data_IF_972251350303
#
_entry.id   IF_972251350303
#
_cell.length_a   1.000
_cell.length_b   1.000
_cell.length_c   1.000
_cell.angle_alpha   90.00
_cell.angle_beta   90.00
_cell.angle_gamma   90.00
#
_symmetry.space_group_name_H-M   'P 1'
#
loop_
_entity.id
_entity.type
_entity.pdbx_description
1 polymer ?
#
# COMPACT_ATOMS: atom_id res chain seq x y z
N UNK A 1 42.27 -39.56 -21.09
CA UNK A 1 41.02 -39.70 -19.96
C UNK A 1 41.44 -39.00 -18.54
N UNK A 2 42.24 -38.39 -18.65
CA UNK A 2 43.10 -37.50 -17.44
C UNK A 2 42.11 -35.98 -17.30
N UNK A 3 42.60 -35.55 -18.38
CA UNK A 3 41.68 -34.40 -18.56
C UNK A 3 40.54 -33.89 -18.50
N UNK A 4 39.37 -35.29 -18.73
CA UNK A 4 38.22 -35.17 -18.21
C UNK A 4 37.83 -34.36 -16.83
N UNK A 5 38.53 -35.69 -15.87
CA UNK A 5 38.77 -35.19 -14.41
C UNK A 5 39.36 -34.02 -14.31
N UNK A 6 40.28 -33.36 -14.96
CA UNK A 6 40.87 -31.88 -14.67
C UNK A 6 39.96 -30.89 -14.83
N UNK A 7 39.15 -31.31 -15.94
CA UNK A 7 37.93 -29.78 -16.30
C UNK A 7 36.72 -29.71 -15.60
N UNK A 8 36.41 -31.03 -14.88
CA UNK A 8 35.14 -31.13 -13.80
C UNK A 8 35.70 -30.43 -12.87
N UNK A 9 36.84 -30.73 -12.16
CA UNK A 9 37.31 -30.03 -11.09
C UNK A 9 37.77 -28.87 -11.08
N UNK A 10 37.76 -28.21 -11.89
CA UNK A 10 38.11 -26.27 -12.50
C UNK A 10 36.37 -26.19 -12.36
N UNK A 11 35.91 -26.94 -13.35
CA UNK A 11 34.40 -26.59 -13.49
C UNK A 11 33.36 -26.23 -11.77
N UNK A 12 33.58 -27.35 -11.16
CA UNK A 12 33.40 -27.07 -9.66
C UNK A 12 33.93 -26.16 -8.94
N UNK A 13 35.06 -25.99 -9.06
CA UNK A 13 36.15 -24.66 -8.04
C UNK A 13 34.99 -23.29 -8.13
N UNK A 14 34.67 -22.87 -9.54
CA UNK A 14 34.33 -21.67 -10.17
C UNK A 14 33.04 -21.98 -9.94
N UNK A 15 31.85 -22.72 -10.41
CA UNK A 15 30.87 -22.80 -9.61
C UNK A 15 30.65 -22.94 -8.15
N UNK A 16 31.47 -23.11 -7.38
CA UNK A 16 31.50 -23.11 -5.46
C UNK A 16 31.44 -21.81 -5.44
N UNK A 17 32.35 -20.62 -5.61
CA UNK A 17 32.91 -19.15 -5.64
C UNK A 17 31.52 -18.44 -6.37
N UNK A 18 30.53 -19.29 -7.41
CA UNK A 18 29.65 -18.22 -7.95
C UNK A 18 28.16 -18.94 -7.38
N UNK A 19 28.15 -19.46 -6.64
CA UNK A 19 26.99 -20.74 -5.56
C UNK A 19 26.66 -19.40 -4.76
N UNK A 20 27.35 -18.96 -4.28
CA UNK A 20 26.94 -18.31 -2.88
C UNK A 20 25.96 -16.34 -3.31
N UNK A 21 26.95 -16.07 -4.61
CA UNK A 21 26.27 -14.49 -5.22
C UNK A 21 24.83 -15.07 -6.08
N UNK A 22 25.31 -16.38 -6.30
CA UNK A 22 23.58 -16.95 -7.19
C UNK A 22 22.41 -17.52 -6.15
N UNK A 23 22.84 -18.12 -5.14
CA UNK A 23 21.60 -17.76 -4.23
C UNK A 23 21.32 -16.91 -3.38
N UNK A 24 21.53 -15.69 -2.92
CA UNK A 24 21.54 -14.59 -2.94
C UNK A 24 20.77 -13.67 -3.99
N UNK A 25 21.24 -13.75 -4.96
CA UNK A 25 20.22 -13.48 -6.17
C UNK A 25 18.99 -14.01 -6.46
N UNK A 26 18.65 -15.20 -6.30
CA UNK A 26 17.65 -15.98 -6.26
C UNK A 26 16.33 -15.87 -5.24
N UNK A 27 17.34 -15.67 -3.70
CA UNK A 27 16.05 -15.39 -2.27
C UNK A 27 16.27 -13.87 -2.58
N UNK A 28 16.77 -12.86 -2.94
CA UNK A 28 16.61 -11.65 -3.17
C UNK A 28 15.37 -11.22 -4.36
N UNK A 29 15.64 -12.05 -5.15
CA UNK A 29 14.74 -11.67 -6.29
C UNK A 29 13.14 -12.41 -5.35
N UNK A 30 12.63 -13.24 -5.02
CA UNK A 30 11.68 -13.75 -4.24
C UNK A 30 11.35 -12.86 -3.08
N UNK A 31 11.61 -12.21 -2.04
CA UNK A 31 11.82 -11.14 -1.32
C UNK A 31 11.13 -9.96 -2.03
N UNK A 32 11.82 -9.68 -2.88
CA UNK A 32 10.92 -8.29 -3.18
C UNK A 32 9.91 -8.05 -4.35
N UNK A 33 9.48 -9.53 -4.61
CA UNK A 33 8.69 -9.60 -5.27
C UNK A 33 6.87 -9.66 -4.55
N UNK A 34 7.35 -9.92 -3.01
CA UNK A 34 6.31 -9.98 -2.01
C UNK A 34 5.81 -8.57 -1.50
N UNK A 35 6.97 -8.09 -1.23
CA UNK A 35 7.04 -7.21 -0.04
C UNK A 35 6.25 -5.66 -1.13
N UNK A 36 6.86 -5.98 -2.47
CA UNK A 36 6.07 -4.64 -3.21
C UNK A 36 4.86 -4.92 -3.72
N UNK A 37 4.43 -6.12 -3.51
CA UNK A 37 2.69 -6.09 -4.17
C UNK A 37 1.68 -5.97 -2.89
N UNK A 38 2.41 -5.79 -1.53
CA UNK A 38 1.64 -5.40 -0.48
C UNK A 38 1.64 -3.71 -0.24
N UNK A 39 3.16 -3.50 -0.44
CA UNK A 39 2.52 -1.22 -0.26
C UNK A 39 1.86 -0.54 -1.37
N UNK A 40 2.11 -1.69 -2.92
CA UNK A 40 1.15 -1.18 -3.94
C UNK A 40 -0.37 -1.16 -3.61
N UNK A 41 -0.94 -2.22 -2.71
CA UNK A 41 -2.40 -2.71 -2.16
C UNK A 41 -2.92 -1.28 -1.03
N UNK A 42 -1.73 -1.39 -0.42
CA UNK A 42 -1.94 -0.39 0.92
C UNK A 42 -2.20 1.08 0.08
N UNK A 43 -1.53 1.54 -1.24
CA UNK A 43 -0.97 2.74 -1.42
C UNK A 43 -2.73 2.85 -2.29
N UNK A 44 -3.33 2.02 -2.94
CA UNK A 44 -4.65 2.10 -3.90
C UNK A 44 -5.47 2.17 -2.96
N UNK A 45 -5.53 1.61 -1.26
CA UNK A 45 -6.18 1.67 0.01
C UNK A 45 -6.66 3.21 -0.08
N UNK A 46 -5.30 3.86 0.28
CA UNK A 46 -5.00 4.99 0.85
C UNK A 46 -6.09 6.25 0.28
N UNK A 47 -5.35 5.87 -1.37
CA UNK A 47 -6.48 6.71 -2.50
C UNK A 47 -7.74 7.07 -2.29
N UNK A 48 -7.93 5.77 -2.08
CA UNK A 48 -9.85 5.23 -2.35
C UNK A 48 -10.00 5.95 -0.92
N UNK A 49 -9.46 5.82 -0.06
CA UNK A 49 -10.08 6.77 2.11
C UNK A 49 -10.19 8.22 1.13
N UNK A 50 -8.68 8.34 0.87
CA UNK A 50 -8.83 10.07 0.63
C UNK A 50 -9.97 10.44 -0.23
N UNK A 51 -10.16 9.75 -1.28
CA UNK A 51 -10.98 10.19 -2.43
C UNK A 51 -12.71 10.01 -1.74
N UNK A 52 -12.64 9.05 -0.61
CA UNK A 52 -14.27 8.91 0.20
C UNK A 52 -14.24 10.02 0.85
N UNK A 53 -13.18 10.07 1.75
CA UNK A 53 -13.35 11.76 2.63
C UNK A 53 -13.31 13.13 2.05
N UNK A 54 -13.37 13.44 0.88
CA UNK A 54 -13.64 13.88 0.29
C UNK A 54 -15.29 14.28 -0.45
N UNK A 55 -16.64 15.13 -0.08
CA UNK A 55 -17.64 15.34 -0.31
C UNK A 55 -17.97 14.97 -1.96
N UNK A 56 -19.14 14.17 -1.83
CA UNK A 56 -19.63 13.65 -3.48
C UNK A 56 -19.83 14.86 -4.34
N UNK A 57 -18.88 15.08 -5.81
CA UNK A 57 -18.69 15.99 -6.34
C UNK A 57 -19.25 15.39 -7.80
N UNK A 58 -20.29 15.57 -8.27
CA UNK A 58 -21.11 15.13 -9.68
C UNK A 58 -19.25 14.83 -10.77
N UNK A 59 -18.98 15.72 -10.48
CA UNK A 59 -17.27 15.87 -11.18
C UNK A 59 -16.17 14.80 -11.09
N UNK A 60 -16.61 14.42 -10.20
CA UNK A 60 -15.64 12.87 -9.28
C UNK A 60 -16.52 12.05 -8.80
N UNK A 61 -18.04 11.83 -9.29
CA UNK A 61 -17.97 10.68 -9.37
C UNK A 61 -17.44 9.67 -9.61
N UNK A 62 -17.16 9.32 -11.37
CA UNK A 62 -15.98 8.36 -11.82
C UNK A 62 -15.08 7.58 -10.48
N UNK A 63 -14.31 8.79 -10.12
CA UNK A 63 -13.27 8.21 -8.86
C UNK A 63 -13.74 7.86 -7.66
N UNK A 64 -15.16 8.13 -7.08
CA UNK A 64 -15.94 7.42 -6.23
C UNK A 64 -15.95 6.53 -6.37
N UNK A 65 -16.82 5.92 -7.78
CA UNK A 65 -17.30 5.13 -7.99
C UNK A 65 -15.53 3.43 -7.89
N UNK A 66 -14.51 4.25 -8.26
CA UNK A 66 -13.41 3.68 -8.32
C UNK A 66 -12.90 3.08 -7.33
N UNK A 67 -13.19 4.37 -6.08
CA UNK A 67 -12.55 4.01 -4.88
C UNK A 67 -13.10 3.07 -3.78
N UNK A 68 -14.54 2.88 -4.39
CA UNK A 68 -15.72 2.09 -3.72
C UNK A 68 -14.72 0.41 -4.15
N UNK A 69 -14.83 0.59 -5.76
CA UNK A 69 -14.32 -1.09 -6.34
C UNK A 69 -12.84 -1.33 -5.63
N UNK A 70 -11.83 -0.56 -5.43
CA UNK A 70 -10.51 -0.84 -5.02
C UNK A 70 -10.99 -1.25 -3.56
N UNK A 71 -11.89 -0.33 -1.93
CA UNK A 71 -11.93 -1.23 -1.48
C UNK A 71 -12.71 -2.23 -1.37
N UNK A 72 -13.77 -2.40 -1.99
CA UNK A 72 -14.48 -4.05 -2.70
C UNK A 72 -13.32 -4.71 -2.47
N UNK A 73 -12.27 -5.08 -3.65
CA UNK A 73 -11.59 -5.90 -3.78
C UNK A 73 -10.51 -6.59 -3.02
N UNK A 74 -10.02 -5.27 -1.65
CA UNK A 74 -8.89 -5.59 -0.55
C UNK A 74 -9.47 -6.03 0.70
N UNK A 75 -11.02 -6.59 0.76
CA UNK A 75 -11.09 -6.70 2.12
C UNK A 75 -10.86 -7.91 2.53
N UNK A 76 -10.37 -7.33 4.29
CA UNK A 76 -10.23 -9.06 4.88
C UNK A 76 -11.56 -9.23 5.67
N UNK A 77 -12.81 -8.42 5.45
CA UNK A 77 -13.71 -8.41 5.81
C UNK A 77 -14.58 -7.95 4.74
N UNK A 78 -15.80 -8.56 4.37
CA UNK A 78 -16.75 -8.03 2.76
C UNK A 78 -17.30 -7.26 3.60
N UNK A 79 -17.43 -5.98 2.62
CA UNK A 79 -18.90 -4.99 3.11
C UNK A 79 -19.84 -5.32 2.67
N UNK A 80 -20.52 -5.11 3.55
CA UNK A 80 -22.32 -5.92 3.17
C UNK A 80 -22.82 -4.32 2.01
N UNK A 81 -23.79 -5.03 1.13
CA UNK A 81 -24.50 -3.74 0.56
C UNK A 81 -25.00 -2.27 0.84
N UNK A 82 -25.09 -2.54 2.13
CA UNK A 82 -25.94 -0.96 2.62
C UNK A 82 -24.33 -0.37 2.69
N UNK A 83 -23.36 -0.54 2.99
CA UNK A 83 -22.24 -0.29 3.32
C UNK A 83 -21.51 0.38 2.03
N UNK A 84 -21.31 -0.20 1.46
CA UNK A 84 -21.42 -0.11 -0.12
C UNK A 84 -21.48 1.26 -0.67
N UNK A 85 -23.27 1.36 -0.65
CA UNK A 85 -24.05 2.16 -0.98
C UNK A 85 -24.10 3.82 -0.11
N UNK A 86 -24.10 3.54 1.33
CA UNK A 86 -23.24 4.64 2.28
C UNK A 86 -22.07 4.95 1.48
N UNK A 87 -20.77 4.32 1.26
CA UNK A 87 -19.80 4.91 0.60
C UNK A 87 -19.83 6.02 -0.69
N UNK A 88 -20.77 5.41 -1.18
CA UNK A 88 -21.28 5.82 -2.43
C UNK A 88 -21.66 7.34 -2.04
N UNK A 89 -22.70 7.65 -1.16
CA UNK A 89 -23.20 8.62 -0.77
C UNK A 89 -23.09 9.76 0.14
N UNK A 90 -21.96 9.36 0.56
CA UNK A 90 -21.64 10.18 2.43
C UNK A 90 -20.09 10.16 1.80
N UNK A 91 -19.30 10.93 2.56
CA UNK A 91 -17.94 11.44 3.18
C UNK A 91 -17.53 10.33 4.57
N UNK A 92 -16.93 9.32 4.22
CA UNK A 92 -15.85 9.09 5.32
C UNK A 92 -16.23 10.38 6.44
N UNK A 93 -16.38 9.36 8.37
CA UNK A 93 -16.18 10.01 9.04
C UNK A 93 -14.72 10.84 9.28
N UNK A 94 -14.37 11.55 9.93
CA UNK A 94 -13.08 12.19 10.47
C UNK A 94 -12.76 10.97 11.35
N UNK A 95 -11.20 11.16 11.18
CA UNK A 95 -11.23 9.98 12.23
C UNK A 95 -11.04 10.46 13.88
N UNK A 96 -11.97 9.30 14.91
CA UNK A 96 -12.13 10.11 15.99
C UNK A 96 -11.03 10.23 16.77
N UNK A 97 -10.14 10.27 16.89
CA UNK A 97 -8.72 11.01 17.53
C UNK A 97 -8.48 12.59 16.93
N UNK A 98 -9.31 12.91 16.58
CA UNK A 98 -9.16 14.55 15.72
C UNK A 98 -10.60 15.51 16.32
N UNK A 99 -11.60 14.37 17.15
CA UNK A 99 -12.65 14.71 17.69
C UNK A 99 -12.62 14.76 19.15
N UNK A 100 -12.98 16.17 19.73
CA UNK A 100 -13.31 16.89 21.19
C UNK A 100 -14.22 15.39 21.61
N UNK A 101 -14.62 15.30 22.94
CA UNK A 101 -15.65 14.53 23.36
C UNK A 101 -17.15 15.45 23.14
N UNK A 102 -17.24 16.61 22.72
CA UNK A 102 -18.26 17.23 22.01
C UNK A 102 -18.65 17.08 20.33
N UNK A 103 -17.80 16.39 20.24
CA UNK A 103 -17.77 16.34 18.58
C UNK A 103 -17.43 17.28 17.65
N UNK A 104 -16.48 17.97 18.48
CA UNK A 104 -15.77 19.62 17.84
C UNK A 104 -14.42 19.04 17.36
N UNK A 105 -14.19 18.94 15.91
CA UNK A 105 -12.98 18.66 15.54
C UNK A 105 -11.86 19.68 16.06
N UNK A 106 -10.76 18.84 16.31
CA UNK A 106 -9.32 19.69 17.32
C UNK A 106 -8.21 20.37 16.77
N UNK A 107 -8.46 19.90 15.29
CA UNK A 107 -7.65 20.75 14.38
C UNK A 107 -8.12 21.02 13.29
N UNK A 108 -8.82 22.27 12.85
CA UNK A 108 -9.01 22.60 11.37
C UNK A 108 -8.04 22.20 10.47
N UNK A 109 -8.27 21.86 8.82
CA UNK A 109 -7.67 21.56 8.02
C UNK A 109 -6.35 23.00 7.58
N UNK A 110 -7.01 23.58 7.84
CA UNK A 110 -6.08 25.24 7.81
C UNK A 110 -5.05 25.40 9.08
N UNK A 111 -5.48 24.90 10.44
CA UNK A 111 -4.72 24.69 11.58
C UNK A 111 -3.41 24.19 11.20
N UNK A 112 -2.48 23.99 10.49
CA UNK A 112 -1.03 23.87 10.48
C UNK A 112 -0.48 23.63 11.84
N UNK A 113 0.40 22.32 11.92
CA UNK A 113 0.60 22.59 13.10
C UNK A 113 2.13 23.17 13.28
N UNK A 114 2.19 24.15 11.99
CA UNK A 114 3.79 25.10 12.61
C UNK A 114 4.12 26.17 12.05
N UNK A 115 2.40 26.56 11.59
CA UNK A 115 2.76 28.26 11.94
C UNK A 115 3.46 28.91 13.60
N UNK A 116 4.76 28.67 13.62
CA UNK A 116 5.33 29.58 14.69
C UNK A 116 4.73 30.70 15.00
N UNK A 117 4.44 30.62 16.49
CA UNK A 117 4.25 32.36 16.97
C UNK A 117 5.13 33.20 16.69
N UNK A 118 4.67 34.12 15.98
CA UNK A 118 5.25 35.39 15.61
C UNK A 118 5.86 35.91 16.54
N UNK A 119 7.08 36.24 16.72
CA UNK A 119 7.73 37.06 17.65
C UNK A 119 7.51 38.59 17.35
#
# INVERSE_FOLDING_TARGET
>A
MKDCWDKSLIFFQIAGILVIPAVIAYFGWKVDSTLQKNDIKIKYIEIAVEILKDPPKEETKALRLWAVDVLSEYPTIKFTSEALIELKKSPLPAPIFLLNPDGTKLLNPDDTPFTQPNM
#
